data_IF_245455813046
#
_entry.id   IF_245455813046
#
_cell.length_a   1.000
_cell.length_b   1.000
_cell.length_c   1.000
_cell.angle_alpha   90.00
_cell.angle_beta   90.00
_cell.angle_gamma   90.00
#
_symmetry.space_group_name_H-M   'P 1'
#
loop_
_entity.id
_entity.type
_entity.pdbx_description
1 polymer ?
#
# COMPACT_ATOMS: atom_id res chain seq x y z
N UNK A 1 -14.37 6.06 2.75
CA UNK A 1 -13.97 5.38 2.30
C UNK A 1 -13.57 5.00 0.97
N UNK A 2 -11.94 5.65 1.21
CA UNK A 2 -11.55 5.27 -0.05
C UNK A 2 -10.17 4.51 0.67
N UNK A 3 -10.27 3.31 -0.21
CA UNK A 3 -9.41 2.01 0.52
C UNK A 3 -8.04 1.85 -0.64
N UNK A 4 -6.93 1.73 -0.49
CA UNK A 4 -6.15 1.45 -1.42
C UNK A 4 -6.51 0.15 -2.03
N UNK A 5 -7.18 -0.29 -3.23
CA UNK A 5 -7.38 -1.09 -4.12
C UNK A 5 -6.32 -1.63 -5.11
N UNK A 6 -5.47 -2.86 -4.96
CA UNK A 6 -4.74 -3.41 -5.95
C UNK A 6 -5.65 -4.87 -6.42
N UNK A 7 -5.58 -3.94 -7.84
CA UNK A 7 -5.88 -5.01 -8.38
C UNK A 7 -4.70 -5.22 -9.82
N UNK A 8 -4.41 -6.24 -9.00
CA UNK A 8 -2.90 -6.90 -10.36
C UNK A 8 -3.40 -7.99 -11.96
N UNK A 9 -3.77 -7.52 -12.62
CA UNK A 9 -4.05 -8.03 -14.04
C UNK A 9 -2.58 -8.91 -14.73
N UNK A 10 -2.62 -10.39 -14.08
CA UNK A 10 -1.62 -11.02 -14.76
C UNK A 10 -1.84 -11.90 -15.61
N UNK A 11 -2.24 -11.23 -17.40
CA UNK A 11 -2.57 -12.01 -18.36
C UNK A 11 -3.88 -11.83 -18.86
N UNK A 12 -4.07 -11.62 -20.13
CA UNK A 12 -4.92 -11.19 -20.76
C UNK A 12 -6.55 -12.37 -20.06
N UNK A 13 -6.36 -12.91 -19.40
CA UNK A 13 -7.22 -13.99 -18.86
C UNK A 13 -8.38 -13.40 -17.29
N UNK A 14 -7.71 -12.28 -16.90
CA UNK A 14 -8.15 -11.91 -15.96
C UNK A 14 -7.31 -11.19 -14.97
N UNK A 15 -8.00 -11.11 -13.56
CA UNK A 15 -7.74 -10.48 -12.13
C UNK A 15 -6.72 -11.77 -11.06
N UNK A 16 -5.69 -12.07 -11.50
CA UNK A 16 -5.39 -13.17 -10.67
C UNK A 16 -5.79 -12.98 -8.98
N UNK A 17 -5.56 -11.84 -8.53
CA UNK A 17 -5.96 -11.52 -7.32
C UNK A 17 -6.38 -9.83 -6.78
N UNK A 18 -6.99 -9.92 -6.39
CA UNK A 18 -7.42 -8.06 -6.14
C UNK A 18 -7.44 -8.32 -4.22
N UNK A 19 -6.67 -7.33 -3.44
CA UNK A 19 -6.84 -7.18 -2.41
C UNK A 19 -6.79 -6.01 -1.94
N UNK A 20 -7.22 -5.70 -0.61
CA UNK A 20 -7.60 -3.95 -0.07
C UNK A 20 -6.41 -3.97 0.94
N UNK A 21 -6.15 -2.75 1.04
CA UNK A 21 -4.70 -2.83 2.13
C UNK A 21 -5.26 -1.30 2.74
N UNK A 22 -5.41 -1.39 4.00
CA UNK A 22 -5.76 -0.37 5.20
C UNK A 22 -6.88 -0.51 6.36
N UNK A 23 -7.44 0.90 6.96
CA UNK A 23 -7.67 0.23 8.29
C UNK A 23 -9.49 1.29 7.98
N UNK A 24 -9.52 1.83 9.34
CA UNK A 24 -11.06 2.18 9.18
C UNK A 24 -10.83 3.72 8.44
N UNK A 25 -9.97 4.60 8.47
CA UNK A 25 -10.18 5.48 8.02
C UNK A 25 -10.02 5.26 6.28
N UNK A 26 -9.17 6.55 5.85
CA UNK A 26 -9.08 6.40 4.37
C UNK A 26 -7.30 6.29 4.10
N UNK A 27 -7.11 5.85 2.98
CA UNK A 27 -5.80 5.17 2.46
C UNK A 27 -5.74 6.05 1.16
N UNK A 28 -4.15 6.23 0.81
CA UNK A 28 -4.02 6.79 -0.85
C UNK A 28 -2.64 5.45 -0.99
N UNK A 29 -3.10 5.19 -1.98
CA UNK A 29 -1.76 4.07 -2.90
C UNK A 29 -1.12 5.28 -4.23
N UNK A 30 0.61 5.29 -3.97
CA UNK A 30 1.13 6.12 -5.24
C UNK A 30 1.86 5.51 -6.05
N UNK A 31 2.39 4.16 -5.30
CA UNK A 31 3.39 3.24 -6.36
C UNK A 31 3.86 2.11 -5.94
N UNK A 32 3.76 0.99 -6.88
CA UNK A 32 3.95 -0.37 -6.95
C UNK A 32 5.41 -0.71 -7.16
N UNK A 33 6.49 -1.27 -6.31
CA UNK A 33 7.33 -1.64 -7.54
C UNK A 33 7.87 -3.08 -7.21
N UNK A 34 8.07 -4.33 -7.92
CA UNK A 34 8.88 -5.24 -7.66
C UNK A 34 10.12 -5.07 -7.05
N UNK A 35 10.55 -6.39 -5.60
CA UNK A 35 11.79 -5.93 -5.34
C UNK A 35 12.47 -7.08 -5.35
N UNK A 36 13.62 -7.08 -5.94
CA UNK A 36 14.43 -7.70 -5.55
C UNK A 36 14.71 -9.49 -5.05
N UNK A 37 13.93 -9.79 -4.20
CA UNK A 37 13.35 -10.95 -3.94
C UNK A 37 12.09 -11.61 -4.59
N UNK A 38 11.19 -11.11 -5.46
CA UNK A 38 9.91 -11.03 -6.34
C UNK A 38 8.54 -11.26 -5.43
N UNK A 39 9.36 -10.03 -4.19
CA UNK A 39 7.32 -9.16 -3.51
C UNK A 39 7.67 -7.91 -4.05
N UNK A 40 6.31 -7.51 -4.26
CA UNK A 40 5.63 -6.19 -4.33
C UNK A 40 5.80 -4.94 -2.94
N UNK A 41 6.32 -3.90 -3.26
CA UNK A 41 6.34 -2.81 -1.95
C UNK A 41 5.30 -1.83 -2.86
N UNK A 42 4.26 -1.43 -1.25
CA UNK A 42 3.62 -0.47 -2.39
C UNK A 42 3.76 0.40 -1.38
N UNK A 43 4.16 1.84 -1.57
CA UNK A 43 4.36 3.12 -1.33
C UNK A 43 2.25 3.84 -0.97
N UNK A 44 2.26 4.06 -0.29
CA UNK A 44 0.85 5.44 -0.37
C UNK A 44 0.80 6.33 1.10
N UNK A 45 -0.21 6.78 1.75
CA UNK A 45 -0.53 7.03 3.01
C UNK A 45 -1.60 6.44 3.49
N UNK A 46 -1.65 6.78 4.87
CA UNK A 46 -2.85 6.45 5.72
C UNK A 46 -3.44 7.22 6.42
N UNK A 47 -4.19 7.58 7.01
CA UNK A 47 -5.02 8.03 7.95
C UNK A 47 -5.11 6.82 9.04
N UNK A 48 -5.17 5.80 8.79
CA UNK A 48 -5.58 4.82 9.70
C UNK A 48 -4.87 4.09 11.27
N UNK A 49 -3.32 4.61 10.45
CA UNK A 49 -2.37 4.38 11.17
C UNK A 49 -1.07 5.23 11.53
N UNK A 50 -0.79 5.26 12.97
CA UNK A 50 0.61 5.57 13.03
C UNK A 50 -0.01 7.35 14.23
N UNK A 51 0.62 8.19 14.01
CA UNK A 51 0.88 9.09 14.98
C UNK A 51 0.18 10.25 14.98
N UNK A 52 -1.58 10.48 14.07
CA UNK A 52 -1.93 11.61 13.38
C UNK A 52 -2.24 11.79 12.12
N UNK A 53 -2.80 12.68 11.71
CA UNK A 53 -2.68 13.12 10.17
C UNK A 53 -2.83 12.01 9.01
N UNK A 54 -1.97 12.26 8.39
CA UNK A 54 -1.84 11.47 7.21
C UNK A 54 -0.20 10.99 6.82
N UNK A 55 -0.08 9.52 7.21
CA UNK A 55 0.96 9.23 7.52
C UNK A 55 1.44 8.44 6.31
N UNK A 56 2.97 8.56 5.94
CA UNK A 56 3.29 7.45 4.82
C UNK A 56 3.19 6.07 5.49
N UNK A 57 2.78 5.19 4.22
CA UNK A 57 2.45 3.82 4.65
C UNK A 57 2.91 3.13 3.15
N UNK A 58 3.88 1.79 4.18
CA UNK A 58 4.72 1.17 3.74
C UNK A 58 4.46 -0.16 3.66
N UNK A 59 3.86 -0.63 2.51
CA UNK A 59 3.63 -2.29 2.11
C UNK A 59 4.43 -3.06 2.04
N UNK A 60 4.83 -4.33 2.43
CA UNK A 60 5.39 -5.36 1.49
C UNK A 60 4.71 -6.49 1.35
N UNK A 61 4.18 -7.25 0.68
CA UNK A 61 3.82 -7.94 -0.12
C UNK A 61 4.11 -8.86 -1.11
N UNK A 62 3.43 -10.65 -0.90
CA UNK A 62 4.13 -12.14 -1.42
C UNK A 62 3.90 -11.70 -2.99
N UNK A 63 3.84 -12.74 -3.75
CA UNK A 63 3.36 -12.80 -4.96
C UNK A 63 1.57 -13.41 -4.99
N UNK A 64 1.03 -13.31 -4.09
CA UNK A 64 -0.44 -13.84 -3.61
C UNK A 64 -1.23 -12.34 -3.29
N UNK A 65 -0.22 -11.33 -2.78
CA UNK A 65 -1.12 -10.08 -2.51
C UNK A 65 -1.00 -10.80 -0.59
N UNK A 66 -0.74 -11.13 -0.54
CA UNK A 66 -0.67 -11.69 1.08
C UNK A 66 0.45 -10.46 1.81
N UNK A 67 -0.02 -9.85 2.61
CA UNK A 67 0.91 -8.75 3.72
C UNK A 67 1.68 -9.61 4.55
N UNK A 68 3.09 -9.26 4.23
CA UNK A 68 4.28 -9.95 4.18
C UNK A 68 4.84 -9.03 6.24
N UNK A 69 4.94 -7.38 5.85
CA UNK A 69 4.87 -6.76 6.53
C UNK A 69 4.54 -5.53 6.68
N UNK A 70 3.77 -4.29 7.24
CA UNK A 70 3.55 -2.45 7.49
C UNK A 70 4.72 -2.21 7.93
N UNK A 71 4.70 -0.85 7.43
CA UNK A 71 5.33 0.21 7.96
C UNK A 71 4.60 1.50 7.55
N UNK A 72 4.74 2.22 9.09
CA UNK A 72 3.80 3.61 9.02
C UNK A 72 4.97 4.82 9.38
N UNK A 73 5.36 5.66 8.84
CA UNK A 73 6.12 7.04 9.18
C UNK A 73 5.03 8.25 9.19
N UNK A 74 5.08 8.69 10.52
CA UNK A 74 4.70 9.99 10.44
C UNK A 74 4.58 10.85 11.89
N UNK A 75 3.61 11.97 11.76
CA UNK A 75 4.10 12.95 12.99
C UNK A 75 2.85 13.07 13.71
N UNK A 76 2.23 14.14 13.98
CA UNK A 76 0.39 14.50 14.70
C UNK A 76 0.00 15.41 13.33
N UNK A 77 1.19 16.03 12.39
CA UNK A 77 0.23 16.23 10.96
C UNK A 77 0.71 15.42 9.47
N UNK A 78 -0.06 16.12 8.79
CA UNK A 78 0.16 15.02 7.44
C UNK A 78 1.29 14.84 6.75
N UNK A 79 1.99 13.95 6.35
CA UNK A 79 3.55 13.31 5.78
C UNK A 79 2.65 13.19 4.16
N UNK A 80 3.23 13.59 3.27
CA UNK A 80 3.05 13.31 2.25
C UNK A 80 3.87 12.30 1.45
N UNK A 81 3.72 11.50 0.70
CA UNK A 81 4.69 10.32 0.05
C UNK A 81 4.06 10.55 -1.75
N UNK A 82 5.47 10.21 -2.35
CA UNK A 82 5.33 10.57 -3.31
C UNK A 82 5.42 9.83 -4.96
N UNK A 83 6.91 9.10 -4.90
CA UNK A 83 6.51 7.60 -5.40
C UNK A 83 8.21 7.01 -4.76
N UNK A 84 7.79 5.54 -5.28
CA UNK A 84 8.99 4.37 -5.17
C UNK A 84 9.70 4.24 -6.15
N UNK A 85 10.55 3.88 -6.98
CA UNK A 85 11.35 3.54 -8.13
C UNK A 85 12.00 2.26 -7.23
#
# INVERSE_FOLDING_TARGET
MNTILITIFLNYLGVEWQKTYGGILDEAGFSLVESNDSHYIILGNTHSFGNGGSDIYIIKINKNGDTLWTKFYGTQNDEFSHSIK
#
